data_IF_140171033796
#
_entry.id   IF_140171033796
#
_cell.length_a   1.000
_cell.length_b   1.000
_cell.length_c   1.000
_cell.angle_alpha   90.00
_cell.angle_beta   90.00
_cell.angle_gamma   90.00
#
_symmetry.space_group_name_H-M   'P 1'
#
loop_
_entity.id
_entity.type
_entity.pdbx_description
1 polymer ?
#
# COMPACT_ATOMS: atom_id res chain seq x y z
N UNK A 1 -13.14 19.68 -2.48
CA UNK A 1 -12.07 20.53 -3.01
C UNK A 1 -11.92 19.92 -4.27
N UNK A 2 -12.23 20.57 -5.18
CA UNK A 2 -11.37 20.45 -6.63
C UNK A 2 -10.15 20.80 -7.19
N UNK A 3 -9.04 20.32 -7.45
CA UNK A 3 -7.78 20.66 -8.03
C UNK A 3 -7.70 20.56 -9.64
N UNK A 4 -6.89 21.89 -10.01
CA UNK A 4 -6.72 21.89 -11.50
C UNK A 4 -5.80 20.89 -11.89
N UNK A 5 -6.27 19.99 -12.96
CA UNK A 5 -5.64 18.54 -13.98
C UNK A 5 -5.38 19.26 -14.88
N UNK A 6 -4.18 19.36 -15.33
CA UNK A 6 -3.96 18.74 -17.18
C UNK A 6 -3.04 17.63 -17.80
N UNK A 7 -2.99 17.17 -18.32
CA UNK A 7 -2.72 15.95 -18.50
C UNK A 7 -2.56 15.70 -20.19
N UNK A 8 -1.08 15.07 -20.22
CA UNK A 8 -0.90 14.94 -21.58
C UNK A 8 -0.13 13.53 -21.55
N UNK A 9 0.30 12.90 -22.83
CA UNK A 9 1.48 12.10 -23.09
C UNK A 9 2.73 12.39 -23.86
N UNK A 10 3.80 11.77 -23.90
CA UNK A 10 4.75 11.96 -24.66
C UNK A 10 4.73 10.66 -25.38
N UNK A 11 5.46 10.92 -26.67
CA UNK A 11 5.70 10.12 -27.67
C UNK A 11 6.46 8.68 -27.27
N UNK A 12 6.88 8.49 -26.30
CA UNK A 12 7.65 7.24 -25.02
C UNK A 12 6.22 6.87 -24.73
N UNK A 13 5.36 7.01 -24.63
CA UNK A 13 4.28 6.69 -23.75
C UNK A 13 3.71 7.33 -22.30
N UNK A 14 5.36 7.82 -21.59
CA UNK A 14 5.11 8.59 -20.43
C UNK A 14 3.05 9.38 -20.51
N UNK A 15 2.63 9.17 -19.27
CA UNK A 15 1.82 9.66 -18.89
C UNK A 15 1.85 10.89 -17.65
N UNK A 16 1.65 12.20 -18.30
CA UNK A 16 1.94 13.74 -17.12
C UNK A 16 0.80 13.87 -17.09
N UNK A 17 0.59 14.55 -15.12
CA UNK A 17 -0.73 14.96 -14.76
C UNK A 17 0.17 15.98 -14.09
N UNK A 18 -0.34 17.04 -14.50
CA UNK A 18 0.33 18.94 -13.80
C UNK A 18 -1.04 19.65 -13.26
N UNK A 19 -0.87 19.53 -12.14
CA UNK A 19 -1.61 20.25 -11.06
C UNK A 19 -1.02 21.91 -10.46
N UNK A 20 -0.86 23.01 -11.27
CA UNK A 20 -0.36 24.27 -10.95
C UNK A 20 -0.99 24.59 -9.71
N UNK A 21 -0.51 25.17 -8.34
CA UNK A 21 -1.25 26.20 -7.54
C UNK A 21 -0.28 26.68 -6.93
N UNK A 22 -0.12 28.08 -6.81
CA UNK A 22 1.00 28.94 -6.74
C UNK A 22 0.93 29.41 -5.33
N UNK A 23 0.33 28.50 -4.57
CA UNK A 23 -0.56 29.12 -2.72
C UNK A 23 0.89 29.10 -1.86
N UNK A 24 2.13 28.26 -2.30
CA UNK A 24 3.28 27.81 -1.54
C UNK A 24 4.32 28.15 -2.55
N UNK A 25 5.56 28.53 -1.98
CA UNK A 25 6.88 28.63 -3.53
C UNK A 25 7.24 27.06 -3.16
N UNK A 26 6.52 26.11 -3.32
CA UNK A 26 6.87 24.59 -3.32
C UNK A 26 6.24 23.81 -4.47
N UNK A 27 7.03 22.45 -5.12
CA UNK A 27 6.64 21.53 -6.10
C UNK A 27 7.38 20.21 -6.03
N UNK A 28 6.04 19.40 -5.79
CA UNK A 28 6.04 18.37 -5.73
C UNK A 28 6.22 17.37 -7.13
N UNK A 29 7.20 16.37 -7.16
CA UNK A 29 7.20 16.07 -8.56
C UNK A 29 6.92 14.32 -7.95
N UNK A 30 6.36 13.47 -8.35
CA UNK A 30 5.91 11.97 -8.14
C UNK A 30 5.66 11.18 -8.97
N UNK A 31 6.73 10.19 -9.61
CA UNK A 31 7.18 8.96 -10.56
C UNK A 31 6.14 7.91 -10.06
N UNK A 32 5.10 7.46 -10.75
CA UNK A 32 4.94 5.70 -10.17
C UNK A 32 5.07 4.97 -10.82
N UNK A 33 5.72 4.00 -11.00
CA UNK A 33 6.10 2.83 -11.87
C UNK A 33 4.62 1.75 -11.48
N UNK A 34 3.88 1.27 -12.81
CA UNK A 34 3.14 -0.10 -12.40
C UNK A 34 3.86 -0.97 -12.26
N UNK A 35 4.41 -1.03 -11.20
CA UNK A 35 5.02 -2.42 -10.82
C UNK A 35 5.48 -2.42 -9.30
N UNK A 36 4.85 -3.64 -8.81
CA UNK A 36 5.29 -4.34 -7.50
C UNK A 36 5.44 -5.45 -7.01
N UNK A 37 5.28 -5.93 -5.97
CA UNK A 37 5.82 -7.17 -5.66
C UNK A 37 4.62 -8.71 -6.27
N UNK A 38 3.45 -7.88 -6.41
CA UNK A 38 2.71 -8.59 -7.72
C UNK A 38 3.14 -9.24 -9.09
N UNK A 39 3.96 -8.70 -9.30
CA UNK A 39 4.96 -8.46 -10.76
C UNK A 39 6.03 -9.27 -10.63
N UNK A 40 6.16 -9.78 -9.30
CA UNK A 40 7.60 -10.97 -8.79
C UNK A 40 7.24 -12.43 -9.04
N UNK A 41 8.10 -13.15 -9.21
CA UNK A 41 7.76 -15.06 -9.69
C UNK A 41 8.58 -15.38 -8.57
N UNK A 42 7.78 -16.26 -7.98
CA UNK A 42 7.95 -17.15 -6.90
C UNK A 42 9.79 -18.02 -7.05
N UNK A 43 10.50 -17.62 -6.10
CA UNK A 43 11.82 -17.66 -5.85
C UNK A 43 12.27 -16.43 -6.20
N UNK A 44 11.56 -15.49 -6.71
CA UNK A 44 12.55 -13.78 -7.06
C UNK A 44 11.50 -13.26 -6.50
N UNK A 45 10.88 -13.16 -5.17
CA UNK A 45 10.78 -12.63 -3.83
C UNK A 45 11.34 -11.34 -3.34
N UNK A 46 10.44 -10.12 -3.57
CA UNK A 46 11.40 -8.99 -2.62
C UNK A 46 12.13 -8.30 -3.74
N UNK A 47 11.88 -8.04 -5.04
CA UNK A 47 12.52 -7.73 -6.05
C UNK A 47 12.19 -6.24 -6.54
N UNK A 48 10.87 -6.01 -6.58
CA UNK A 48 10.53 -4.60 -6.09
C UNK A 48 11.04 -3.69 -5.27
N UNK A 49 11.03 -4.12 -4.41
CA UNK A 49 11.51 -3.53 -2.87
C UNK A 49 13.26 -3.14 -3.32
N UNK A 50 13.82 -4.31 -3.15
CA UNK A 50 14.76 -4.14 -3.41
C UNK A 50 15.41 -3.13 -4.84
N UNK A 51 14.88 -3.11 -6.03
CA UNK A 51 14.61 -2.21 -6.83
C UNK A 51 14.35 -1.12 -6.21
N UNK A 52 13.63 -0.48 -5.42
CA UNK A 52 13.53 0.69 -4.99
C UNK A 52 14.69 1.42 -4.01
N UNK A 53 15.56 0.25 -4.05
CA UNK A 53 16.82 0.53 -2.72
C UNK A 53 17.86 0.66 -3.84
N UNK A 54 17.91 -0.02 -5.01
CA UNK A 54 18.69 0.33 -6.05
C UNK A 54 18.61 1.64 -6.92
N UNK A 55 17.52 1.99 -7.08
CA UNK A 55 17.23 3.44 -7.62
C UNK A 55 18.34 4.30 -6.78
N UNK A 56 18.21 4.36 -5.64
CA UNK A 56 18.96 5.31 -4.78
C UNK A 56 20.76 4.98 -4.78
N UNK A 57 21.17 4.26 -5.69
CA UNK A 57 22.69 3.85 -5.86
C UNK A 57 23.54 4.59 -7.32
N UNK A 58 23.15 5.71 -7.31
CA UNK A 58 23.17 6.41 -8.32
C UNK A 58 22.87 5.77 -9.84
N UNK A 59 23.48 6.79 -11.06
CA UNK A 59 22.94 6.86 -12.48
C UNK A 59 24.34 7.41 -13.30
N UNK A 60 24.16 6.96 -14.69
CA UNK A 60 25.42 7.48 -15.10
C UNK A 60 26.19 8.63 -15.43
N UNK A 61 24.73 10.01 -14.33
CA UNK A 61 25.72 10.98 -14.22
C UNK A 61 25.58 11.59 -12.69
N UNK A 62 25.18 10.54 -12.02
CA UNK A 62 24.75 10.70 -10.63
C UNK A 62 25.38 9.37 -9.80
N UNK A 63 26.28 10.07 -8.58
CA UNK A 63 27.06 9.29 -7.78
C UNK A 63 26.18 8.32 -6.78
N UNK A 64 26.49 7.36 -6.41
CA UNK A 64 25.74 6.68 -5.02
C UNK A 64 25.45 7.53 -4.14
N UNK A 65 24.13 7.69 -3.62
CA UNK A 65 23.55 8.67 -2.35
C UNK A 65 23.89 10.11 -2.86
N UNK A 66 23.87 10.37 -4.12
CA UNK A 66 24.13 11.92 -4.44
C UNK A 66 22.70 12.50 -4.97
N UNK A 67 21.95 11.72 -5.51
CA UNK A 67 20.67 12.11 -5.04
C UNK A 67 19.93 12.49 -4.16
N UNK A 68 20.31 12.34 -3.11
CA UNK A 68 19.51 12.82 -1.85
C UNK A 68 19.98 14.01 -1.30
N UNK A 69 21.75 13.97 -1.72
CA UNK A 69 22.48 15.14 -1.25
C UNK A 69 21.57 16.52 -2.04
N UNK A 70 21.91 16.13 -3.11
CA UNK A 70 21.78 17.03 -4.69
C UNK A 70 19.99 17.50 -3.99
N UNK A 71 18.70 17.10 -3.86
CA UNK A 71 17.86 17.37 -3.07
C UNK A 71 18.00 18.10 -1.63
N UNK A 72 18.66 17.34 -0.82
CA UNK A 72 18.48 18.30 0.39
C UNK A 72 19.34 19.22 0.53
N UNK A 73 20.41 19.30 -0.52
CA UNK A 73 20.97 21.07 -1.09
C UNK A 73 20.19 21.96 -1.28
N UNK A 74 19.29 21.64 -2.66
CA UNK A 74 18.29 22.53 -2.88
C UNK A 74 17.15 22.92 -1.58
N UNK A 75 17.25 22.31 -0.62
CA UNK A 75 16.37 22.34 0.50
C UNK A 75 14.79 21.61 0.58
N UNK A 76 14.88 20.36 -0.31
CA UNK A 76 13.68 19.52 -0.55
C UNK A 76 13.59 18.69 0.31
N UNK A 77 13.27 17.37 0.15
CA UNK A 77 12.71 16.34 0.88
C UNK A 77 12.72 15.32 -0.29
N UNK A 78 12.72 13.98 0.16
CA UNK A 78 12.52 12.99 -0.84
C UNK A 78 12.31 11.20 -0.28
N UNK A 79 11.80 10.41 -0.91
CA UNK A 79 11.78 9.44 -0.59
C UNK A 79 11.39 8.40 -1.70
N UNK A 80 11.40 6.90 -1.69
CA UNK A 80 11.04 6.09 -2.42
C UNK A 80 9.36 5.37 -1.75
N UNK A 81 9.10 4.74 -1.98
CA UNK A 81 7.83 3.35 -1.22
C UNK A 81 7.30 2.69 -2.42
N UNK A 82 7.52 1.31 -2.36
CA UNK A 82 6.98 0.07 -2.55
C UNK A 82 5.82 -0.31 -2.26
N UNK A 83 4.70 -0.52 -3.10
CA UNK A 83 3.81 -2.02 -2.88
C UNK A 83 3.28 -3.11 -3.37
N UNK A 84 2.06 -3.65 -3.34
CA UNK A 84 1.72 -4.19 -3.94
C UNK A 84 1.40 -4.49 -5.83
N UNK A 85 1.34 -3.41 -6.14
CA UNK A 85 1.07 -2.97 -7.75
C UNK A 85 1.84 -1.91 -8.03
N UNK A 86 2.46 -1.45 -7.39
CA UNK A 86 3.11 0.18 -7.54
C UNK A 86 4.56 0.26 -6.93
N UNK A 87 5.59 0.50 -7.38
CA UNK A 87 6.56 1.50 -6.70
C UNK A 87 6.91 3.09 -7.32
N UNK A 88 7.13 3.66 -6.60
CA UNK A 88 7.03 5.18 -6.45
C UNK A 88 7.94 6.11 -6.16
N UNK A 89 8.55 7.26 -6.37
CA UNK A 89 9.53 8.44 -6.20
C UNK A 89 8.84 9.03 -6.08
N UNK A 90 9.43 9.74 -5.15
CA UNK A 90 8.71 11.30 -5.15
C UNK A 90 10.05 12.45 -4.21
N UNK A 91 9.76 13.97 -5.17
CA UNK A 91 10.35 15.17 -4.05
C UNK A 91 9.57 15.96 -3.77
N UNK A 92 9.70 16.72 -2.89
CA UNK A 92 9.27 18.23 -2.76
C UNK A 92 10.55 19.14 -2.28
N UNK A 93 10.73 19.34 -3.32
CA UNK A 93 11.46 20.85 -3.48
C UNK A 93 10.50 22.19 -3.65
N UNK A 94 11.63 23.43 -3.71
CA UNK A 94 11.03 24.87 -3.53
C UNK A 94 11.31 25.23 -5.30
N UNK A 95 10.23 25.85 -5.22
CA UNK A 95 9.24 25.83 -7.04
C UNK A 95 10.62 26.08 -8.00
N UNK A 96 11.73 27.01 -7.89
CA UNK A 96 12.60 26.86 -8.44
C UNK A 96 13.83 25.88 -8.68
N UNK A 97 13.43 24.64 -7.58
CA UNK A 97 14.06 23.59 -8.49
C UNK A 97 13.29 22.26 -9.02
N UNK A 98 12.33 22.60 -9.52
CA UNK A 98 11.74 21.68 -10.63
C UNK A 98 12.64 21.46 -11.34
N UNK A 99 13.50 21.96 -12.20
CA UNK A 99 14.16 21.02 -13.48
C UNK A 99 15.33 20.46 -12.51
N UNK A 100 15.92 20.44 -11.38
CA UNK A 100 16.47 19.81 -11.11
C UNK A 100 16.02 18.13 -10.51
N UNK A 101 14.75 18.21 -9.83
CA UNK A 101 13.98 17.23 -9.38
C UNK A 101 13.33 16.46 -10.50
N UNK A 102 13.13 17.09 -12.10
CA UNK A 102 12.84 16.26 -12.92
C UNK A 102 13.94 15.64 -14.02
N UNK A 103 15.22 16.05 -13.57
CA UNK A 103 16.56 15.95 -14.16
C UNK A 103 17.00 14.47 -13.66
N UNK A 104 16.84 14.44 -12.34
CA UNK A 104 17.47 13.28 -11.94
C UNK A 104 16.65 12.17 -11.69
N UNK A 105 14.84 12.34 -12.03
CA UNK A 105 14.04 11.49 -11.69
C UNK A 105 14.23 10.70 -13.37
N UNK A 106 14.61 11.73 -14.08
CA UNK A 106 14.64 11.37 -15.93
C UNK A 106 16.37 10.43 -15.95
N UNK A 107 17.12 11.03 -15.15
CA UNK A 107 18.37 10.13 -15.24
C UNK A 107 18.52 8.99 -14.88
N UNK A 108 17.59 8.75 -13.35
CA UNK A 108 17.14 7.10 -13.44
C UNK A 108 16.68 6.16 -14.17
N UNK A 109 15.85 7.43 -14.76
CA UNK A 109 14.83 5.85 -15.91
C UNK A 109 15.84 5.84 -16.90
N UNK A 110 16.73 7.04 -17.42
CA UNK A 110 17.08 6.30 -18.78
C UNK A 110 18.35 6.02 -18.45
N UNK A 111 18.84 6.21 -17.34
CA UNK A 111 20.49 5.96 -17.18
C UNK A 111 21.05 5.19 -15.94
N UNK A 112 20.11 4.69 -15.82
CA UNK A 112 20.36 3.92 -14.08
C UNK A 112 21.69 2.30 -14.67
N UNK A 113 21.15 1.83 -15.76
CA UNK A 113 22.03 0.52 -15.65
C UNK A 113 23.25 0.14 -16.24
N UNK A 114 23.78 1.43 -16.68
CA UNK A 114 25.73 1.61 -16.73
C UNK A 114 25.94 1.67 -15.51
N UNK A 115 25.63 2.52 -14.73
CA UNK A 115 26.05 2.80 -13.38
C UNK A 115 25.55 1.37 -12.12
N UNK A 116 24.89 0.27 -12.46
CA UNK A 116 25.09 -0.71 -11.86
C UNK A 116 25.84 -1.48 -12.21
N UNK A 117 26.46 -2.69 -10.68
CA UNK A 117 27.25 -2.90 -10.83
C UNK A 117 27.22 -4.29 -9.14
N UNK A 118 27.85 -4.98 -9.35
CA UNK A 118 27.71 -6.25 -8.46
C UNK A 118 28.27 -6.06 -6.97
N UNK A 119 28.45 -5.06 -7.01
CA UNK A 119 29.20 -4.29 -5.53
C UNK A 119 27.89 -3.32 -4.75
N UNK A 120 26.86 -3.19 -6.06
CA UNK A 120 26.10 -2.26 -5.71
C UNK A 120 24.75 -3.14 -5.13
N UNK A 121 24.63 -4.02 -5.80
CA UNK A 121 23.83 -4.98 -5.48
C UNK A 121 24.02 -5.94 -4.20
N UNK A 122 25.06 -6.38 -4.02
CA UNK A 122 25.57 -6.88 -2.51
C UNK A 122 25.23 -5.99 -1.70
N UNK A 123 25.79 -4.74 -1.53
CA UNK A 123 25.30 -3.54 -0.67
C UNK A 123 24.00 -4.07 -0.67
N UNK A 124 23.11 -3.72 -1.38
CA UNK A 124 21.53 -3.10 -1.29
C UNK A 124 21.08 -4.55 -0.92
N UNK A 125 21.50 -5.83 -1.09
CA UNK A 125 20.66 -6.87 -0.18
C UNK A 125 20.94 -7.15 0.79
N UNK A 126 22.33 -7.16 1.55
CA UNK A 126 22.57 -6.48 2.92
C UNK A 126 21.56 -5.55 3.65
N UNK A 127 21.60 -4.42 2.97
CA UNK A 127 20.84 -3.67 3.72
C UNK A 127 19.49 -3.97 3.67
N UNK A 128 18.77 -4.48 2.61
CA UNK A 128 16.85 -4.93 2.21
C UNK A 128 16.75 -6.22 3.41
N UNK A 129 18.09 -6.92 3.52
CA UNK A 129 17.91 -8.24 4.68
C UNK A 129 18.04 -7.60 5.84
N UNK A 130 18.92 -6.40 6.11
CA UNK A 130 19.03 -5.89 7.64
C UNK A 130 17.61 -5.41 8.16
N UNK A 131 17.08 -4.77 6.99
CA UNK A 131 15.70 -3.74 6.80
C UNK A 131 14.61 -5.00 7.19
N UNK A 132 15.00 -5.83 6.62
CA UNK A 132 13.80 -7.43 6.79
C UNK A 132 13.50 -7.94 8.43
N UNK A 133 15.13 -7.60 9.15
CA UNK A 133 15.07 -8.42 10.07
C UNK A 133 14.96 -7.22 10.96
N UNK A 134 15.06 -6.15 11.13
CA UNK A 134 14.68 -4.28 11.90
C UNK A 134 13.08 -4.31 12.25
N UNK A 135 12.66 -4.60 10.35
CA UNK A 135 11.08 -3.92 9.98
C UNK A 135 10.27 -5.27 10.10
N UNK A 136 10.23 -6.37 10.02
CA UNK A 136 9.89 -7.59 10.08
C UNK A 136 9.89 -8.49 11.11
N UNK A 137 11.46 -9.19 10.90
CA UNK A 137 11.83 -10.40 12.48
C UNK A 137 11.93 -9.76 13.01
N UNK A 138 12.08 -9.17 13.90
CA UNK A 138 12.13 -8.36 15.03
C UNK A 138 11.66 -7.59 15.84
N UNK A 139 10.08 -6.82 14.96
CA UNK A 139 9.17 -6.12 15.33
C UNK A 139 8.09 -7.15 15.94
N UNK A 140 7.59 -6.62 17.31
CA UNK A 140 6.49 -7.48 17.99
C UNK A 140 5.28 -7.54 16.59
N UNK A 141 4.61 -8.97 16.25
CA UNK A 141 3.76 -8.76 15.44
C UNK A 141 3.98 -9.01 14.01
N UNK A 142 5.27 -8.27 13.94
CA UNK A 142 6.12 -7.68 12.31
C UNK A 142 5.60 -8.80 10.78
N UNK A 143 5.73 -9.78 11.42
CA UNK A 143 4.95 -10.77 10.21
C UNK A 143 3.79 -11.14 9.40
N UNK A 144 2.98 -9.84 10.00
CA UNK A 144 1.43 -9.97 9.60
C UNK A 144 1.14 -9.73 8.36
N UNK A 145 2.19 -8.57 7.65
CA UNK A 145 2.32 -8.61 6.54
C UNK A 145 2.73 -9.42 5.48
N UNK A 146 3.45 -10.48 5.57
CA UNK A 146 3.66 -11.82 4.94
C UNK A 146 2.19 -12.76 5.30
N UNK A 147 2.32 -13.44 6.71
CA UNK A 147 1.17 -14.07 7.30
C UNK A 147 -0.40 -14.00 6.65
N UNK A 148 -0.55 -12.76 6.62
CA UNK A 148 -2.13 -12.43 6.47
C UNK A 148 -2.17 -12.53 5.02
N UNK A 149 -1.63 -12.28 3.74
CA UNK A 149 -1.55 -12.55 2.54
C UNK A 149 -1.81 -13.82 2.57
N UNK A 150 -0.65 -14.71 2.90
CA UNK A 150 -0.75 -15.87 2.62
C UNK A 150 -1.84 -16.51 3.25
N UNK A 151 -2.53 -16.15 4.47
CA UNK A 151 -3.95 -16.78 4.41
C UNK A 151 -5.06 -16.71 3.41
N UNK A 152 -5.17 -15.30 2.80
CA UNK A 152 -6.12 -14.50 2.17
C UNK A 152 -6.34 -15.21 0.69
N UNK A 153 -4.80 -15.50 0.35
CA UNK A 153 -4.85 -15.56 -1.32
C UNK A 153 -4.02 -17.08 -1.25
N UNK A 154 -4.49 -17.58 -2.71
CA UNK A 154 -4.10 -18.60 -2.61
C UNK A 154 -2.10 -18.67 -3.06
N UNK A 155 -1.21 -19.98 -2.94
CA UNK A 155 0.17 -19.87 -3.31
C UNK A 155 0.23 -19.03 -4.61
N UNK A 156 -0.21 -19.51 -5.34
CA UNK A 156 -0.54 -19.10 -7.04
C UNK A 156 -0.67 -17.78 -7.50
N UNK A 157 -1.24 -16.99 -6.31
CA UNK A 157 -1.87 -15.62 -6.68
C UNK A 157 -0.96 -14.48 -6.11
N UNK A 158 -0.83 -13.71 -6.94
CA UNK A 158 0.70 -12.45 -6.85
C UNK A 158 0.58 -11.97 -5.89
N UNK A 159 -0.81 -11.73 -5.34
CA UNK A 159 -0.45 -10.98 -3.64
C UNK A 159 -0.20 -12.27 -2.54
N UNK A 160 -0.08 -13.28 -2.85
CA UNK A 160 0.38 -14.60 -1.85
C UNK A 160 1.45 -14.19 -0.81
N UNK A 161 2.61 -13.91 -1.84
CA UNK A 161 3.52 -13.71 -1.31
C UNK A 161 4.37 -12.49 -0.39
N UNK A 162 5.54 -11.93 0.16
CA UNK A 162 5.83 -11.22 0.80
C UNK A 162 6.54 -9.87 0.31
N UNK A 163 5.89 -8.57 0.44
CA UNK A 163 6.53 -7.09 -0.50
C UNK A 163 8.22 -7.60 -0.14
N UNK A 164 8.86 -7.54 1.06
CA UNK A 164 9.86 -7.42 1.38
C UNK A 164 10.87 -8.74 0.47
N UNK A 165 10.41 -9.56 0.63
CA UNK A 165 10.70 -11.30 -0.17
C UNK A 165 11.38 -11.70 1.10
N UNK A 166 12.25 -12.81 0.53
CA UNK A 166 12.65 -13.96 1.49
C UNK A 166 13.76 -13.66 1.53
N UNK A 167 14.91 -14.16 2.71
CA UNK A 167 16.20 -14.35 3.02
C UNK A 167 17.15 -15.28 1.54
N UNK A 168 16.78 -16.01 1.00
CA UNK A 168 17.04 -16.95 -0.18
C UNK A 168 16.70 -16.49 -1.18
N UNK A 169 15.57 -15.76 -1.51
CA UNK A 169 15.79 -15.48 -2.70
C UNK A 169 15.93 -13.82 -2.87
N UNK A 170 16.34 -13.39 -1.60
CA UNK A 170 16.98 -11.96 -2.19
C UNK A 170 18.77 -12.19 -2.41
N UNK A 171 19.03 -13.17 -1.24
CA UNK A 171 20.54 -14.20 -1.89
C UNK A 171 20.63 -14.66 -3.16
N UNK A 172 19.58 -14.76 -3.66
CA UNK A 172 20.28 -14.94 -5.05
C UNK A 172 19.87 -14.16 -6.22
N UNK A 173 19.34 -13.25 -5.87
CA UNK A 173 19.13 -11.95 -6.93
C UNK A 173 20.64 -11.55 -7.34
N UNK A 174 20.47 -12.11 -8.92
CA UNK A 174 21.81 -12.17 -10.07
C UNK A 174 21.35 -9.89 -10.21
N UNK A 175 22.36 -9.69 -10.48
CA UNK A 175 22.61 -8.68 -11.83
C UNK A 175 22.05 -8.77 -13.12
N UNK A 176 21.72 -9.51 -13.59
CA UNK A 176 21.25 -10.10 -14.86
C UNK A 176 19.74 -10.10 -14.19
N UNK A 177 19.30 -10.05 -13.25
CA UNK A 177 17.64 -10.04 -12.71
C UNK A 177 17.50 -8.87 -12.76
N UNK A 178 18.28 -8.23 -11.92
CA UNK A 178 18.15 -7.02 -11.98
C UNK A 178 17.40 -5.76 -13.03
N UNK A 179 18.92 -6.58 -14.28
CA UNK A 179 18.66 -5.40 -15.24
C UNK A 179 17.53 -5.86 -16.23
N UNK A 180 17.11 -7.11 -16.01
CA UNK A 180 15.24 -7.64 -16.83
C UNK A 180 14.64 -7.14 -16.57
N UNK A 181 14.67 -6.92 -14.72
CA UNK A 181 13.31 -6.49 -14.05
C UNK A 181 13.21 -5.06 -13.98
N UNK A 182 14.49 -3.94 -14.24
CA UNK A 182 14.86 -2.94 -14.86
C UNK A 182 13.97 -2.56 -16.18
N UNK A 183 14.29 -3.25 -17.03
CA UNK A 183 13.81 -3.06 -18.97
C UNK A 183 12.82 -3.48 -18.81
N UNK A 184 11.97 -3.95 -17.93
CA UNK A 184 10.39 -4.59 -18.24
C UNK A 184 9.18 -3.84 -17.68
N UNK A 185 10.08 -3.32 -16.63
CA UNK A 185 9.36 -1.61 -15.78
C UNK A 185 9.00 -0.92 -15.31
N UNK A 186 10.70 -0.41 -15.31
CA UNK A 186 11.09 0.89 -15.34
C UNK A 186 11.46 1.98 -16.43
N UNK A 187 9.69 2.00 -17.53
CA UNK A 187 10.35 2.64 -18.67
C UNK A 187 8.98 3.31 -18.61
N UNK A 188 9.16 4.30 -19.59
CA UNK A 188 8.23 5.61 -19.57
C UNK A 188 6.43 5.18 -19.64
N UNK A 189 5.97 3.86 -20.42
CA UNK A 189 5.27 3.77 -21.17
C UNK A 189 4.43 2.82 -19.70
N UNK A 190 5.56 2.70 -18.88
CA UNK A 190 4.94 1.47 -17.57
C UNK A 190 4.78 2.69 -16.56
N UNK A 191 4.93 3.72 -16.74
CA UNK A 191 4.49 5.08 -15.51
C UNK A 191 4.10 6.53 -15.71
N UNK A 192 3.94 6.76 -14.60
CA UNK A 192 2.86 8.18 -14.59
C UNK A 192 3.78 8.99 -13.65
N UNK A 193 3.98 10.38 -14.27
CA UNK A 193 4.25 11.01 -13.69
C UNK A 193 3.93 12.75 -13.55
N UNK A 194 3.70 12.49 -12.20
CA UNK A 194 2.70 13.94 -11.48
C UNK A 194 3.48 14.91 -11.29
N UNK A 195 3.08 16.62 -11.52
CA UNK A 195 3.86 17.57 -10.53
C UNK A 195 2.66 18.16 -10.39
N UNK A 196 2.57 18.74 -8.67
CA UNK A 196 1.62 19.63 -8.29
C UNK A 196 2.28 20.62 -7.51
N UNK A 197 2.26 21.66 -7.44
CA UNK A 197 2.29 22.87 -6.77
C UNK A 197 2.88 23.84 -7.82
N UNK A 198 4.01 24.90 -7.47
CA UNK A 198 4.24 26.24 -7.97
C UNK A 198 5.23 26.28 -9.10
N UNK A 199 4.54 26.11 -10.16
CA UNK A 199 5.14 26.07 -11.54
C UNK A 199 4.53 26.48 -12.68
N UNK A 200 5.09 27.41 -13.71
CA UNK A 200 4.36 27.53 -14.90
C UNK A 200 4.34 26.32 -15.75
N UNK A 201 3.03 26.15 -16.15
CA UNK A 201 2.75 24.88 -16.74
C UNK A 201 3.43 24.81 -18.12
N UNK A 202 3.24 25.70 -19.12
CA UNK A 202 4.09 25.67 -19.89
C UNK A 202 5.38 25.45 -20.19
N UNK A 203 6.38 25.29 -18.98
CA UNK A 203 7.70 25.42 -18.58
C UNK A 203 7.79 23.98 -18.32
N UNK A 204 6.89 23.62 -17.43
CA UNK A 204 7.14 22.22 -16.85
C UNK A 204 6.91 21.33 -18.01
N UNK A 205 5.83 21.51 -19.08
CA UNK A 205 5.69 21.05 -20.57
C UNK A 205 7.23 20.67 -20.83
N UNK A 206 7.84 21.78 -21.19
CA UNK A 206 9.17 21.79 -21.82
C UNK A 206 10.10 20.97 -21.28
N UNK A 207 10.40 20.80 -19.55
CA UNK A 207 11.59 20.57 -18.77
C UNK A 207 10.81 19.20 -19.09
N UNK A 208 9.89 18.26 -18.92
CA UNK A 208 9.50 17.15 -19.19
C UNK A 208 9.56 16.68 -20.30
N UNK A 209 9.40 17.19 -21.56
CA UNK A 209 9.89 16.72 -22.75
C UNK A 209 11.18 16.89 -23.06
N UNK A 210 12.09 17.50 -22.38
CA UNK A 210 13.76 17.96 -22.90
C UNK A 210 13.79 16.77 -22.08
N UNK A 211 14.08 16.42 -20.85
CA UNK A 211 14.61 15.54 -19.89
C UNK A 211 13.84 13.46 -20.38
N UNK A 212 12.72 14.02 -20.28
CA UNK A 212 12.18 12.48 -20.26
C UNK A 212 11.56 12.24 -21.84
N UNK A 213 11.62 12.64 -22.73
CA UNK A 213 11.48 12.62 -24.29
C UNK A 213 12.62 11.91 -25.17
N UNK A 214 13.79 11.83 -24.84
CA UNK A 214 14.73 10.88 -25.24
C UNK A 214 14.62 9.69 -24.76
N UNK A 215 14.13 9.10 -23.56
CA UNK A 215 13.82 7.81 -23.29
C UNK A 215 13.12 7.24 -23.75
N UNK A 216 13.39 6.11 -24.19
CA UNK A 216 12.82 4.89 -24.99
C UNK A 216 11.82 4.28 -24.37
N UNK A 217 10.70 4.38 -25.09
CA UNK A 217 9.32 3.36 -24.85
C UNK A 217 9.86 2.25 -24.84
N UNK A 218 9.15 1.21 -23.76
CA UNK A 218 9.66 0.37 -23.15
C UNK A 218 8.93 -1.21 -24.41
N UNK A 219 9.12 -2.49 -24.36
CA UNK A 219 8.89 -3.30 -25.06
C UNK A 219 7.33 -3.92 -24.81
N UNK A 220 6.55 -3.19 -23.48
CA UNK A 220 5.88 -3.95 -22.97
C UNK A 220 5.97 -4.58 -21.79
N UNK A 221 5.32 -4.47 -20.84
CA UNK A 221 5.35 -5.43 -19.49
C UNK A 221 4.26 -6.70 -19.69
N UNK A 222 4.75 -7.65 -19.36
CA UNK A 222 3.80 -9.00 -19.10
C UNK A 222 2.68 -8.53 -18.33
N UNK A 223 1.62 -9.47 -18.92
CA UNK A 223 0.21 -9.44 -18.00
C UNK A 223 0.66 -9.58 -16.69
N UNK A 224 -0.02 -9.66 -16.00
CA UNK A 224 -0.09 -10.25 -14.61
C UNK A 224 -1.04 -11.57 -14.54
N UNK A 225 -0.09 -12.27 -14.04
CA UNK A 225 -1.23 -13.81 -13.69
C UNK A 225 -2.21 -13.48 -13.24
N UNK A 226 -2.49 -14.87 -13.35
CA UNK A 226 -4.58 -14.96 -12.79
C UNK A 226 -4.57 -14.31 -12.00
N UNK A 227 -5.80 -13.19 -11.29
CA UNK A 227 -5.74 -12.39 -10.48
C UNK A 227 -7.18 -12.64 -10.16
N UNK A 228 -8.44 -13.54 -10.82
CA UNK A 228 -9.96 -13.53 -10.33
C UNK A 228 -9.86 -14.94 -9.35
N UNK A 229 -10.49 -14.12 -8.22
CA UNK A 229 -10.78 -15.31 -6.80
C UNK A 229 -12.02 -15.03 -6.84
N UNK A 230 -12.76 -16.30 -6.18
CA UNK A 230 -13.92 -16.42 -5.91
C UNK A 230 -14.17 -15.13 -4.67
N UNK A 231 -16.03 -14.49 -4.74
CA UNK A 231 -15.94 -13.17 -3.75
C UNK A 231 -15.32 -13.58 -2.06
N UNK A 232 -15.79 -14.81 -1.89
CA UNK A 232 -15.44 -15.06 -0.12
C UNK A 232 -14.37 -16.61 -0.41
N UNK A 233 -14.16 -16.86 0.62
CA UNK A 233 -13.13 -17.90 1.26
C UNK A 233 -13.77 -19.39 0.86
N UNK A 234 -14.60 -19.33 0.79
CA UNK A 234 -15.60 -20.37 1.56
C UNK A 234 -15.64 -20.81 2.15
N UNK A 235 -15.16 -20.79 3.24
CA UNK A 235 -14.67 -21.09 4.95
C UNK A 235 -14.38 -20.27 5.65
N UNK A 236 -13.97 -20.19 7.22
CA UNK A 236 -13.46 -19.51 7.88
C UNK A 236 -12.03 -20.28 8.29
N UNK A 237 -10.70 -19.16 7.18
CA UNK A 237 -9.56 -19.56 7.47
C UNK A 237 -8.72 -19.46 8.77
N UNK A 238 -8.27 -20.13 9.63
CA UNK A 238 -7.67 -19.27 10.91
C UNK A 238 -6.05 -20.10 10.91
N UNK A 239 -5.44 -19.08 11.18
CA UNK A 239 -3.63 -19.16 12.06
C UNK A 239 -3.42 -19.16 12.80
N UNK A 240 -2.99 -19.24 13.75
CA UNK A 240 -2.37 -19.09 14.90
C UNK A 240 -0.92 -18.92 14.81
N UNK A 241 -0.08 -18.14 15.37
CA UNK A 241 1.20 -17.73 15.51
C UNK A 241 1.53 -16.99 16.62
N UNK A 242 2.71 -18.21 17.17
CA UNK A 242 3.37 -17.25 18.29
C UNK A 242 4.82 -16.69 18.15
N UNK A 243 5.07 -15.42 19.10
CA UNK A 243 5.70 -14.32 18.79
C UNK A 243 5.93 -14.02 19.86
N UNK A 244 7.28 -12.92 20.38
CA UNK A 244 7.91 -12.50 21.34
C UNK A 244 7.45 -10.95 21.28
N UNK A 245 5.75 -11.27 21.76
CA UNK A 245 5.20 -10.22 22.34
C UNK A 245 4.40 -10.82 23.34
N UNK A 246 3.88 -9.12 24.25
CA UNK A 246 3.37 -9.11 25.67
C UNK A 246 1.48 -9.37 25.39
N UNK A 247 0.99 -9.29 24.03
CA UNK A 247 -0.38 -9.31 24.02
C UNK A 247 -0.72 -9.60 22.84
N UNK A 248 -1.53 -10.69 22.82
CA UNK A 248 -2.47 -10.90 21.81
C UNK A 248 -2.78 -10.21 20.86
N UNK A 249 -2.97 -10.18 19.53
CA UNK A 249 -3.38 -9.93 18.30
C UNK A 249 -3.75 -10.47 17.10
N UNK A 250 -4.86 -9.76 17.27
CA UNK A 250 -6.00 -10.71 16.03
C UNK A 250 -6.04 -9.67 14.26
N UNK A 251 -5.56 -10.33 13.80
CA UNK A 251 -6.06 -9.90 12.60
C UNK A 251 -7.14 -10.39 11.69
N UNK A 252 -8.34 -10.19 11.40
CA UNK A 252 -8.98 -10.70 10.31
C UNK A 252 -9.43 -10.33 9.32
N UNK A 253 -9.34 -10.80 8.01
CA UNK A 253 -9.28 -10.37 6.65
C UNK A 253 -10.78 -10.84 6.29
N UNK A 254 -11.57 -10.04 5.34
CA UNK A 254 -12.42 -10.40 4.21
C UNK A 254 -11.78 -10.19 3.32
N UNK A 255 -12.46 -10.98 1.91
CA UNK A 255 -11.90 -10.72 0.56
C UNK A 255 -13.26 -9.43 0.12
N UNK A 256 -13.16 -8.48 -0.19
CA UNK A 256 -13.77 -7.04 -0.55
C UNK A 256 -13.83 -7.23 -1.91
N UNK A 257 -14.32 -5.73 -2.56
CA UNK A 257 -14.75 -5.29 -3.93
C UNK A 257 -12.98 -5.05 -4.47
N UNK A 258 -12.75 -4.85 -5.81
CA UNK A 258 -11.44 -3.91 -5.87
C UNK A 258 -11.27 -2.85 -5.72
N UNK A 259 -10.55 -2.37 -5.63
CA UNK A 259 -10.25 -0.07 -6.00
C UNK A 259 -10.57 0.21 -6.52
N UNK A 260 -11.52 1.16 -6.70
CA UNK A 260 -12.07 2.10 -7.64
C UNK A 260 -13.17 1.23 -8.55
N UNK A 261 -13.80 -0.18 -8.06
CA UNK A 261 -14.84 -0.56 -8.10
C UNK A 261 -16.47 0.50 -7.37
N UNK A 262 -17.84 0.51 -7.98
CA UNK A 262 -18.67 0.90 -6.93
C UNK A 262 -18.64 0.62 -6.12
N UNK A 263 -18.62 -0.97 -5.43
CA UNK A 263 -18.59 -1.81 -4.57
C UNK A 263 -17.82 -1.13 -3.25
N UNK A 264 -16.59 -1.02 -3.80
CA UNK A 264 -15.69 -0.53 -3.02
C UNK A 264 -15.74 0.43 -2.30
N UNK A 265 -16.25 1.59 -2.29
CA UNK A 265 -16.91 2.54 -1.66
C UNK A 265 -17.70 1.98 -0.54
N UNK A 266 -18.96 1.13 -0.83
CA UNK A 266 -19.78 1.00 0.54
C UNK A 266 -18.35 -0.19 1.47
N UNK A 267 -17.45 -1.06 1.30
CA UNK A 267 -16.88 -1.52 1.77
C UNK A 267 -15.61 -0.37 2.40
N UNK A 268 -15.03 -0.06 2.13
CA UNK A 268 -14.42 1.22 2.44
C UNK A 268 -15.14 2.37 3.95
N UNK A 269 -16.29 2.63 3.65
CA UNK A 269 -16.85 3.15 4.53
C UNK A 269 -17.84 2.15 5.25
N UNK A 270 -17.83 0.70 5.53
CA UNK A 270 -18.12 -0.42 6.15
C UNK A 270 -16.66 -0.01 7.14
N UNK A 271 -15.11 -0.34 6.64
CA UNK A 271 -14.72 0.05 7.26
C UNK A 271 -14.09 1.19 8.19
N UNK A 272 -14.72 1.96 7.58
CA UNK A 272 -14.41 3.19 9.13
C UNK A 272 -15.58 3.12 9.58
N UNK A 273 -17.03 2.78 9.76
CA UNK A 273 -17.93 2.17 10.61
C UNK A 273 -16.78 1.23 11.61
N UNK A 274 -16.37 0.17 11.29
CA UNK A 274 -15.66 -0.54 11.99
C UNK A 274 -14.80 0.11 12.82
N UNK A 275 -13.67 0.70 12.01
CA UNK A 275 -12.30 0.77 13.09
C UNK A 275 -11.73 2.00 12.83
N UNK A 276 -13.11 3.25 11.90
CA UNK A 276 -11.96 4.40 11.73
C UNK A 276 -11.83 5.53 13.18
N UNK A 277 -10.91 5.86 14.05
CA UNK A 277 -10.98 6.52 15.14
C UNK A 277 -11.97 6.02 16.34
N UNK A 278 -12.13 6.98 17.31
CA UNK A 278 -12.37 6.39 18.52
C UNK A 278 -13.99 6.25 18.63
N UNK A 279 -14.88 6.72 16.92
CA UNK A 279 -16.00 6.47 17.38
C UNK A 279 -16.60 5.04 16.83
N UNK A 280 -15.55 4.64 16.23
CA UNK A 280 -15.95 3.90 15.52
C UNK A 280 -16.72 2.23 16.10
N UNK A 281 -17.27 1.37 15.89
CA UNK A 281 -17.73 0.08 16.49
C UNK A 281 -17.08 -0.75 17.40
N UNK A 282 -16.10 -0.65 17.19
CA UNK A 282 -14.76 -1.80 17.38
C UNK A 282 -14.25 -1.01 18.26
N UNK A 283 -13.57 0.14 18.21
CA UNK A 283 -13.25 0.71 19.08
C UNK A 283 -14.01 1.30 20.90
N UNK A 284 -15.44 1.64 20.33
CA UNK A 284 -16.20 1.40 21.24
C UNK A 284 -16.71 0.57 21.98
N UNK A 285 -17.08 -0.41 21.26
CA UNK A 285 -17.58 -1.49 21.70
C UNK A 285 -16.72 -2.61 22.72
N UNK A 286 -15.23 -2.18 21.75
CA UNK A 286 -14.10 -3.89 22.44
C UNK A 286 -13.01 -2.72 23.69
N UNK A 287 -13.12 -1.23 23.24
CA UNK A 287 -11.29 -1.03 24.03
C UNK A 287 -12.65 0.45 25.21
N UNK A 288 -13.75 0.66 24.92
CA UNK A 288 -14.35 1.39 25.91
C UNK A 288 -15.50 1.06 27.33
N UNK A 289 -16.03 -0.01 26.18
CA UNK A 289 -17.14 -0.68 26.74
C UNK A 289 -16.48 -1.86 27.81
N UNK A 290 -16.09 -2.70 26.76
CA UNK A 290 -15.82 -4.41 27.18
C UNK A 290 -14.70 -4.13 27.82
N UNK A 291 -13.64 -3.45 27.79
CA UNK A 291 -12.20 -3.16 28.26
C UNK A 291 -11.74 -4.39 27.59
N UNK A 292 -11.89 -5.01 27.03
CA UNK A 292 -11.05 -6.29 26.45
C UNK A 292 -9.89 -5.73 25.27
N UNK A 293 -9.97 -5.03 24.34
CA UNK A 293 -9.16 -4.61 23.72
C UNK A 293 -8.41 -3.82 24.21
N UNK A 294 -6.79 -2.75 23.56
CA UNK A 294 -6.46 -1.92 24.17
C UNK A 294 -6.28 -0.70 22.70
N UNK A 295 -6.37 -1.50 21.34
CA UNK A 295 -6.68 -0.93 20.51
C UNK A 295 -7.35 -1.63 19.14
N UNK A 296 -7.92 -0.85 18.55
CA UNK A 296 -9.07 -1.48 17.45
C UNK A 296 -8.95 -0.93 16.10
N UNK A 297 -8.56 -0.99 14.94
CA UNK A 297 -9.06 -0.83 13.27
C UNK A 297 -9.17 -1.16 12.77
N UNK A 298 -9.89 -0.71 11.36
CA UNK A 298 -10.24 -1.12 10.07
C UNK A 298 -10.12 -0.63 8.63
N UNK A 299 -9.49 -1.02 7.76
CA UNK A 299 -9.20 -0.65 6.10
C UNK A 299 -8.72 -1.57 5.41
N UNK A 300 -8.92 -0.81 4.59
CA UNK A 300 -8.90 -1.25 3.32
C UNK A 300 -7.38 -1.90 2.47
N UNK A 301 -7.01 -2.73 1.71
CA UNK A 301 -5.68 -2.65 1.03
C UNK A 301 -5.91 -2.19 -0.63
N UNK A 302 -6.42 -1.57 -0.44
CA UNK A 302 -7.04 -0.32 -2.00
C UNK A 302 -6.07 -1.03 -3.62
N UNK A 303 -6.47 -2.79 -2.92
CA UNK A 303 -6.06 -3.67 -4.32
C UNK A 303 -6.65 -3.71 -5.43
N UNK A 304 -6.40 -3.22 -6.78
CA UNK A 304 -7.20 -2.70 -8.01
C UNK A 304 -7.50 -4.02 -8.91
N UNK A 305 -7.07 -5.17 -8.27
CA UNK A 305 -7.30 -6.25 -9.20
C UNK A 305 -6.97 -7.67 -8.41
N UNK A 306 -7.69 -8.36 -8.89
CA UNK A 306 -7.95 -9.89 -8.18
C UNK A 306 -9.63 -9.60 -7.09
N UNK A 307 -9.14 -9.40 -6.39
CA UNK A 307 -9.59 -9.16 -4.77
C UNK A 307 -9.06 -8.22 -3.98
N UNK A 308 -9.51 -6.98 -3.43
CA UNK A 308 -9.31 -6.57 -2.02
C UNK A 308 -9.69 -7.16 -1.19
N UNK A 309 -8.76 -6.69 0.04
CA UNK A 309 -9.22 -7.46 1.40
C UNK A 309 -9.56 -6.27 2.40
N UNK A 310 -10.36 -5.81 3.12
CA UNK A 310 -11.12 -5.43 4.26
C UNK A 310 -10.12 -6.08 5.65
N UNK A 311 -9.51 -5.49 6.57
CA UNK A 311 -8.63 -5.85 7.32
C UNK A 311 -9.52 -5.04 8.71
N UNK A 312 -9.47 -6.05 9.53
CA UNK A 312 -10.11 -6.28 11.09
C UNK A 312 -8.90 -5.94 11.61
N UNK A 313 -7.96 -5.20 12.74
CA UNK A 313 -7.03 -5.73 13.26
C UNK A 313 -7.53 -4.88 15.55
N UNK A 314 -7.15 -5.91 16.02
CA UNK A 314 -7.34 -5.32 17.42
C UNK A 314 -6.21 -6.37 18.07
N UNK A 315 -6.06 -5.40 19.17
CA UNK A 315 -4.78 -5.52 20.28
C UNK A 315 -5.42 -5.67 21.76
N UNK A 316 -5.44 -7.05 22.47
CA UNK A 316 -5.56 -7.22 23.23
C UNK A 316 -5.38 -6.11 24.65
N UNK A 317 -6.19 -6.33 25.44
CA UNK A 317 -5.48 -5.62 27.14
C UNK A 317 -4.46 -6.60 27.62
N UNK A 318 -3.96 -6.41 28.71
CA UNK A 318 -2.85 -7.27 29.18
C UNK A 318 -3.51 -8.53 29.86
N UNK A 319 -4.94 -8.40 30.55
CA UNK A 319 -5.99 -9.51 31.20
C UNK A 319 -6.51 -10.18 30.17
N UNK A 320 -6.57 -9.85 29.17
CA UNK A 320 -7.41 -10.56 27.85
C UNK A 320 -7.06 -11.51 27.42
N UNK A 321 -7.64 -12.94 27.37
CA UNK A 321 -7.07 -14.03 26.55
C UNK A 321 -6.65 -13.66 24.97
N UNK A 322 -6.32 -14.99 24.35
CA UNK A 322 -6.66 -14.69 23.19
C UNK A 322 -7.82 -14.79 22.59
N UNK A 323 -8.38 -16.33 22.93
CA UNK A 323 -10.00 -16.37 22.76
C UNK A 323 -10.96 -15.65 23.33
N UNK A 324 -10.63 -14.95 24.19
CA UNK A 324 -11.77 -13.43 24.52
C UNK A 324 -11.73 -12.73 23.79
N UNK A 325 -10.73 -11.97 23.30
CA UNK A 325 -10.03 -11.65 21.95
C UNK A 325 -10.94 -11.86 20.80
N UNK A 326 -10.93 -13.41 20.22
CA UNK A 326 -11.38 -13.63 19.16
C UNK A 326 -12.93 -13.29 19.24
N UNK A 327 -13.53 -13.75 20.46
CA UNK A 327 -14.70 -13.91 20.48
C UNK A 327 -15.17 -12.57 20.49
N UNK A 328 -15.09 -11.94 21.10
CA UNK A 328 -15.76 -10.75 21.44
C UNK A 328 -15.64 -9.62 20.12
N UNK A 329 -14.34 -9.99 19.05
CA UNK A 329 -14.59 -9.41 17.87
C UNK A 329 -15.33 -10.36 17.25
N UNK A 330 -15.64 -11.23 17.05
CA UNK A 330 -16.45 -12.20 16.26
C UNK A 330 -17.75 -11.95 16.33
N UNK A 331 -18.23 -11.46 17.93
CA UNK A 331 -19.77 -10.97 18.45
C UNK A 331 -19.98 -9.59 17.79
N UNK A 332 -19.03 -8.40 17.74
CA UNK A 332 -19.47 -6.98 16.92
C UNK A 332 -19.77 -7.89 15.58
N UNK A 333 -18.59 -8.24 14.59
CA UNK A 333 -19.44 -8.47 13.36
C UNK A 333 -20.21 -9.12 13.06
N UNK A 334 -20.45 -10.40 14.23
CA UNK A 334 -22.23 -11.28 14.13
C UNK A 334 -23.02 -10.12 14.24
N UNK A 335 -22.76 -9.32 15.28
CA UNK A 335 -23.82 -8.07 15.64
C UNK A 335 -23.91 -7.23 14.57
N UNK A 336 -22.76 -6.52 13.62
CA UNK A 336 -23.31 -5.37 12.50
C UNK A 336 -23.72 -7.06 11.01
N UNK A 337 -23.52 -7.91 11.22
CA UNK A 337 -23.67 -8.54 10.18
C UNK A 337 -25.88 -8.59 10.20
N UNK A 338 -26.22 -8.87 11.56
CA UNK A 338 -27.50 -8.98 12.33
C UNK A 338 -28.35 -7.93 12.13
N UNK A 339 -27.47 -6.46 12.69
CA UNK A 339 -28.45 -5.31 12.90
C UNK A 339 -28.50 -4.15 11.70
N UNK A 340 -27.03 -4.65 10.86
CA UNK A 340 -27.18 -3.80 9.78
C UNK A 340 -26.21 -2.25 10.31
N UNK A 341 -26.38 -1.40 9.35
CA UNK A 341 -25.37 -0.04 9.74
C UNK A 341 -27.15 0.87 9.65
N UNK A 342 -26.62 2.15 10.46
CA UNK A 342 -27.76 2.94 10.34
C UNK A 342 -27.30 4.40 9.75
N UNK A 343 -28.21 5.26 8.75
CA UNK A 343 -27.52 6.24 8.15
C UNK A 343 -26.91 7.03 9.15
N UNK A 344 -27.44 7.41 9.96
CA UNK A 344 -25.97 8.59 10.58
C UNK A 344 -24.81 8.02 10.88
N UNK A 345 -24.46 6.05 11.15
CA UNK A 345 -22.94 6.13 11.26
C UNK A 345 -22.65 6.15 9.45
N UNK A 346 -23.33 5.82 8.72
CA UNK A 346 -22.71 5.86 7.26
C UNK A 346 -22.47 7.52 7.52
N UNK A 347 -23.27 8.09 7.27
CA UNK A 347 -22.88 9.72 7.43
C UNK A 347 -21.77 10.58 7.63
N UNK A 348 -21.57 9.95 9.23
CA UNK A 348 -20.25 9.63 10.02
C UNK A 348 -19.03 9.47 9.28
N UNK A 349 -18.95 8.73 9.07
CA UNK A 349 -17.96 7.79 8.24
C UNK A 349 -17.78 8.94 6.83
N UNK A 350 -18.63 8.71 6.20
CA UNK A 350 -18.23 9.62 4.97
C UNK A 350 -17.60 11.03 5.30
N UNK A 351 -18.39 11.57 6.19
CA UNK A 351 -17.63 12.62 6.79
C UNK A 351 -16.21 13.13 7.05
N UNK A 352 -15.57 11.81 8.14
CA UNK A 352 -14.31 11.33 8.37
C UNK A 352 -13.35 10.94 6.87
N UNK A 353 -14.35 10.39 5.87
CA UNK A 353 -13.17 10.23 5.01
C UNK A 353 -12.87 10.98 4.19
N UNK A 354 -14.15 12.40 4.20
CA UNK A 354 -13.89 13.42 3.44
C UNK A 354 -12.81 14.53 3.90
N UNK A 355 -13.20 14.15 4.85
CA UNK A 355 -12.13 15.30 6.20
C UNK A 355 -10.74 14.69 5.70
N UNK A 356 -10.64 13.95 5.81
CA UNK A 356 -8.89 13.44 5.71
C UNK A 356 -8.79 13.73 4.33
N UNK A 357 -9.28 13.24 3.18
CA UNK A 357 -8.91 13.44 1.66
C UNK A 357 -9.00 14.76 1.22
N UNK A 358 -9.70 15.68 2.78
CA UNK A 358 -9.77 17.42 1.69
C UNK A 358 -7.79 17.74 2.42
N UNK A 359 -7.98 16.91 3.44
CA UNK A 359 -6.31 17.37 4.79
C UNK A 359 -5.55 17.11 3.49
N UNK A 360 -5.26 15.54 3.23
CA UNK A 360 -4.65 15.28 2.05
C UNK A 360 -3.89 16.12 1.09
N UNK A 361 -5.41 16.77 0.06
CA UNK A 361 -5.16 17.38 -0.94
C UNK A 361 -4.33 18.67 -0.39
N UNK A 362 -4.29 19.05 0.88
CA UNK A 362 -3.89 20.95 0.83
C UNK A 362 -2.34 20.34 0.49
N UNK A 363 -1.74 19.23 0.68
CA UNK A 363 -0.51 19.24 0.25
C UNK A 363 0.07 18.96 -1.23
N UNK A 364 1.04 19.61 -1.83
CA UNK A 364 1.52 18.97 -3.28
C UNK A 364 1.86 17.70 -3.38
N UNK A 365 2.67 17.45 -2.54
CA UNK A 365 3.25 16.05 -2.32
C UNK A 365 2.13 14.73 -2.41
N UNK A 366 0.80 14.65 -1.86
CA UNK A 366 -0.22 14.37 -1.52
C UNK A 366 -1.31 14.54 -2.59
N UNK A 367 -1.35 15.57 -3.91
CA UNK A 367 -1.76 15.80 -4.67
C UNK A 367 -0.86 15.15 -5.80
N UNK A 368 0.25 14.86 -5.79
CA UNK A 368 0.30 14.41 -6.77
C UNK A 368 0.84 12.92 -6.39
N UNK A 369 1.13 12.12 -5.55
CA UNK A 369 0.47 10.94 -5.46
C UNK A 369 -0.71 10.60 -5.45
N UNK A 370 -2.15 11.07 -4.95
CA UNK A 370 -3.18 10.45 -5.34
C UNK A 370 -3.24 11.03 -7.02
N UNK A 371 -2.62 11.69 -7.63
CA UNK A 371 -2.62 11.96 -8.92
C UNK A 371 -2.14 10.77 -9.76
N UNK A 372 -0.78 10.28 -9.45
CA UNK A 372 -0.27 9.15 -10.04
C UNK A 372 -0.82 7.90 -9.78
N UNK A 373 -1.41 7.74 -8.29
CA UNK A 373 -2.49 6.60 -8.12
C UNK A 373 -3.73 6.30 -8.72
N UNK A 374 -4.54 7.07 -8.99
CA UNK A 374 -5.26 6.95 -10.00
C UNK A 374 -5.16 7.11 -11.56
N UNK A 375 -4.15 7.67 -11.61
CA UNK A 375 -3.76 7.12 -13.40
C UNK A 375 -2.64 5.96 -13.66
N UNK A 376 -2.30 5.40 -12.38
CA UNK A 376 -1.62 4.21 -12.61
C UNK A 376 -2.87 3.34 -12.14
N UNK A 377 -3.53 3.18 -11.21
CA UNK A 377 -4.14 2.13 -11.11
C UNK A 377 -5.73 1.70 -11.84
N UNK A 378 -6.28 3.27 -12.47
CA UNK A 378 -7.46 3.14 -12.57
C UNK A 378 -7.25 3.80 -13.93
N UNK A 379 -6.53 4.70 -14.73
CA UNK A 379 -6.68 5.17 -15.76
C UNK A 379 -6.53 6.68 -15.74
N UNK A 380 -6.90 7.37 -15.05
CA UNK A 380 -7.25 9.12 -15.34
C UNK A 380 -7.14 9.35 -14.09
N UNK A 381 -5.92 10.17 -14.01
CA UNK A 381 -5.54 11.52 -12.28
C UNK A 381 -6.89 12.06 -11.70
N UNK A 382 -7.94 12.60 -13.23
CA UNK A 382 -9.03 13.39 -12.67
C UNK A 382 -9.83 13.11 -11.72
N UNK A 383 -9.90 11.69 -11.72
CA UNK A 383 -10.45 10.58 -10.91
C UNK A 383 -10.49 11.36 -8.78
N UNK A 384 -9.48 11.64 -9.11
CA UNK A 384 -9.28 12.10 -7.35
C UNK A 384 -10.07 13.32 -7.10
N UNK A 385 -10.80 14.05 -8.10
CA UNK A 385 -11.44 15.00 -8.18
C UNK A 385 -13.01 14.60 -8.10
N UNK A 386 -12.91 13.66 -8.57
CA UNK A 386 -14.91 13.01 -8.01
C UNK A 386 -15.13 11.40 -6.89
N UNK A 387 -13.92 11.48 -6.08
CA UNK A 387 -13.66 10.55 -4.99
C UNK A 387 -14.83 11.07 -4.26
N UNK A 388 -14.76 12.57 -3.58
CA UNK A 388 -15.46 13.00 -2.79
C UNK A 388 -17.37 12.44 -2.87
N UNK A 389 -17.87 12.45 -4.08
CA UNK A 389 -19.12 12.28 -4.87
C UNK A 389 -19.23 10.84 -4.83
N UNK A 390 -18.47 10.21 -4.90
CA UNK A 390 -18.60 8.33 -4.80
C UNK A 390 -19.01 8.45 -3.27
N UNK A 391 -18.01 8.59 -2.54
CA UNK A 391 -18.35 8.32 -0.89
C UNK A 391 -20.01 9.10 -0.85
N UNK A 392 -20.18 10.18 -0.87
CA UNK A 392 -21.53 10.88 -0.80
C UNK A 392 -22.44 9.89 -1.40
N UNK A 393 -22.25 9.17 -2.22
CA UNK A 393 -23.37 8.56 -2.81
C UNK A 393 -23.66 6.62 -2.46
N UNK A 394 -22.49 6.92 -1.55
CA UNK A 394 -22.54 5.61 -0.29
C UNK A 394 -24.27 5.52 0.48
N UNK A 395 -24.82 4.83 0.80
CA UNK A 395 -26.30 4.62 1.58
C UNK A 395 -26.10 3.31 2.43
N UNK A 396 -26.44 3.26 3.84
CA UNK A 396 -27.04 2.21 4.67
C UNK A 396 -27.33 1.08 3.75
N UNK A 397 -28.18 1.00 2.65
CA UNK A 397 -28.44 0.31 1.80
C UNK A 397 -27.22 -0.64 1.20
N UNK A 398 -26.59 0.16 0.81
CA UNK A 398 -24.99 -0.39 -0.39
C UNK A 398 -24.26 -0.50 0.96
N UNK A 399 -24.17 -0.24 2.21
CA UNK A 399 -23.01 -0.75 3.23
C UNK A 399 -23.67 -1.75 3.47
N UNK A 400 -24.82 -2.13 4.27
CA UNK A 400 -25.99 -3.46 4.41
C UNK A 400 -25.80 -4.28 3.58
N UNK A 401 -26.16 -4.14 2.42
CA UNK A 401 -25.21 -5.24 1.05
C UNK A 401 -23.94 -5.69 1.32
N UNK A 402 -23.60 -5.05 0.99
CA UNK A 402 -21.59 -5.38 1.51
C UNK A 402 -21.72 -6.01 2.73
N UNK A 403 -21.98 -6.13 3.37
CA UNK A 403 -22.14 -6.20 5.11
C UNK A 403 -22.57 -7.92 4.76
N UNK A 404 -24.05 -8.05 4.39
CA UNK A 404 -24.38 -9.17 4.28
C UNK A 404 -23.54 -10.07 3.16
N UNK A 405 -23.36 -9.83 2.26
CA UNK A 405 -22.71 -10.60 1.50
C UNK A 405 -20.68 -10.98 1.63
N UNK A 406 -20.36 -9.72 2.52
CA UNK A 406 -19.17 -9.88 2.75
C UNK A 406 -18.42 -10.43 3.98
N UNK A 407 -19.27 -10.44 4.95
CA UNK A 407 -18.77 -10.20 6.47
C UNK A 407 -19.36 -11.39 7.27
N UNK A 408 -20.09 -12.52 6.16
CA UNK A 408 -20.31 -14.04 6.88
C UNK A 408 -19.15 -14.61 7.25
N UNK A 409 -19.04 -15.56 8.23
CA UNK A 409 -18.45 -16.67 8.13
C UNK A 409 -17.50 -17.15 7.32
N UNK A 410 -18.29 -17.51 6.39
CA UNK A 410 -17.99 -18.55 5.07
C UNK A 410 -16.66 -16.99 4.47
N UNK A 411 -16.24 -15.92 4.97
CA UNK A 411 -15.80 -15.04 4.11
C UNK A 411 -14.72 -14.14 5.27
N UNK A 412 -14.02 -15.23 6.36
CA UNK A 412 -13.04 -14.90 7.34
C UNK A 412 -11.78 -15.72 6.81
N UNK A 413 -10.83 -14.61 7.34
CA UNK A 413 -9.31 -15.29 7.56
C UNK A 413 -8.49 -14.52 8.92
N UNK A 414 -8.62 -15.29 9.91
CA UNK A 414 -8.36 -15.00 10.84
C UNK A 414 -6.48 -15.52 11.32
N UNK A 415 -5.64 -14.44 11.59
CA UNK A 415 -4.68 -14.60 11.56
C UNK A 415 -4.14 -14.26 13.33
N UNK A 416 -3.91 -14.91 14.54
CA UNK A 416 -3.72 -14.75 15.84
C UNK A 416 -2.45 -14.72 16.03
N UNK A 417 -1.95 -13.98 16.58
CA UNK A 417 -0.94 -13.74 17.32
C UNK A 417 -0.93 -13.65 18.78
N UNK A 418 0.10 -14.77 19.59
CA UNK A 418 -0.08 -15.20 20.79
C UNK A 418 1.06 -14.86 21.54
N UNK A 419 1.76 -14.66 22.79
CA UNK A 419 2.89 -14.78 23.35
C UNK A 419 3.24 -16.16 23.24
N UNK A 420 4.76 -15.95 23.22
CA UNK A 420 5.61 -17.05 23.39
C UNK A 420 5.53 -17.84 24.49
N UNK A 421 4.96 -19.36 24.96
CA UNK A 421 4.91 -18.99 26.75
C UNK A 421 6.53 -19.58 26.48
N UNK A 422 6.98 -19.53 27.44
CA UNK A 422 8.34 -20.31 27.81
C UNK A 422 8.68 -21.91 27.94
N UNK A 423 9.84 -22.09 27.03
CA UNK A 423 9.22 -23.65 26.78
C UNK A 423 9.19 -24.31 27.85
N UNK A 424 8.05 -24.86 28.60
CA UNK A 424 7.78 -25.72 29.02
C UNK A 424 6.75 -26.90 28.13
N UNK A 425 7.14 -27.95 28.57
CA UNK A 425 6.25 -29.06 27.66
C UNK A 425 4.54 -29.28 27.97
N UNK A 426 4.24 -28.17 28.93
CA UNK A 426 2.63 -27.60 28.66
C UNK A 426 2.27 -26.22 27.66
N UNK A 427 3.07 -26.04 26.90
CA UNK A 427 2.65 -24.89 25.82
C UNK A 427 2.04 -25.92 24.68
N UNK A 428 2.13 -26.91 24.43
CA UNK A 428 1.04 -27.57 23.25
C UNK A 428 -0.16 -27.97 23.96
N UNK A 429 -0.44 -28.07 25.37
CA UNK A 429 -2.02 -28.35 25.64
C UNK A 429 -2.47 -26.86 25.87
N UNK A 430 -1.63 -25.95 26.25
CA UNK A 430 -2.19 -24.76 26.58
C UNK A 430 -2.30 -23.98 24.88
N UNK A 431 -1.79 -24.39 23.89
CA UNK A 431 -1.81 -23.77 22.55
C UNK A 431 -3.51 -24.50 21.79
N UNK A 432 -3.69 -26.30 22.56
CA UNK A 432 -4.89 -26.81 22.19
C UNK A 432 -6.10 -26.35 22.72
N UNK A 433 -6.02 -25.64 24.09
CA UNK A 433 -6.93 -24.86 24.92
C UNK A 433 -6.60 -23.64 24.47
N UNK A 434 -6.10 -22.78 24.36
CA UNK A 434 -6.30 -21.33 23.38
C UNK A 434 -6.95 -21.81 21.92
N UNK A 435 -7.03 -22.49 21.46
CA UNK A 435 -7.76 -23.16 20.10
C UNK A 435 -8.88 -23.78 20.45
N UNK A 436 -9.01 -24.50 21.09
CA UNK A 436 -10.51 -25.24 21.87
C UNK A 436 -11.01 -24.45 22.78
N UNK A 437 -10.85 -23.28 23.12
CA UNK A 437 -11.37 -22.10 24.11
C UNK A 437 -11.93 -20.65 23.09
#
# INVERSE_FOLDING_TARGET
MRIPIEQFRLDNGLLVALSQDKTAPIVAVNLWYHVGSANERLGRTGFAHLFEHMLFQGSEHVEANEHFELVQRAGGTLNGSTWLERTNYFETVPSNQLALALWLEADRMGALLPAMTQKKLDTQRDVVKNERRWSVDNQPYGTWWEKLPELAFPDWHPFHHSLIGSMEDLSEASLEDVEQFFRTYYTPDNAVLSIAGDFETEDAKKLVQEYFGPIPRGAGKPPLGKMELPPKFGETLRQVVEDDVNLPRLYMAFRSPVFGSTEYYAASVCGAILGMRRGSRLYRSLVRERQVAADASAFTFDLSKGSDILVVDVTARPETSAGQLETAVEEEIDRLCNEGVAEEEVNRAIALIETDMTTALQSAGERADRMSMFATLLGDPALVNIQADRYRAVTASHVNAFVAERLGRDNRAKLLYVPRTGGDESAAERLEEAIAS
#
